data_IF_968887360636
#
_entry.id   IF_968887360636
#
_cell.length_a   1.000
_cell.length_b   1.000
_cell.length_c   1.000
_cell.angle_alpha   90.00
_cell.angle_beta   90.00
_cell.angle_gamma   90.00
#
_symmetry.space_group_name_H-M   'P 1'
#
loop_
_entity.id
_entity.type
_entity.pdbx_description
1 polymer ?
#
# COMPACT_ATOMS: atom_id res chain seq x y z
N UNK A 1 -15.07 22.06 56.06
CA UNK A 1 -13.34 21.75 55.38
C UNK A 1 -13.08 20.58 55.19
N UNK A 2 -13.84 19.55 53.68
CA UNK A 2 -13.35 18.32 53.46
C UNK A 2 -12.20 18.14 53.11
N UNK A 3 -11.31 17.24 53.04
CA UNK A 3 -10.19 16.77 53.24
C UNK A 3 -10.55 15.41 52.28
N UNK A 4 -10.34 15.60 50.96
CA UNK A 4 -10.55 14.05 50.26
C UNK A 4 -9.02 13.70 49.65
N UNK A 5 -8.43 12.98 51.35
CA UNK A 5 -6.97 12.05 50.02
C UNK A 5 -7.50 10.74 49.59
N UNK A 6 -7.38 11.15 47.67
CA UNK A 6 -7.51 10.41 47.62
C UNK A 6 -5.90 9.63 47.19
N UNK A 7 -6.25 7.85 48.17
CA UNK A 7 -5.31 7.47 47.75
C UNK A 7 -5.01 6.36 46.66
N UNK A 8 -4.83 6.92 45.45
CA UNK A 8 -4.62 5.94 44.22
C UNK A 8 -3.96 4.66 44.44
N UNK A 9 -3.83 3.92 44.38
CA UNK A 9 -3.52 2.83 45.33
C UNK A 9 -2.63 2.32 43.77
N UNK A 10 -0.99 2.51 43.78
CA UNK A 10 -0.43 2.02 42.42
C UNK A 10 -0.42 0.39 42.60
N UNK A 11 -0.60 -0.04 41.37
CA UNK A 11 -0.45 -1.54 40.84
C UNK A 11 1.08 -1.59 41.11
N UNK A 12 0.79 -3.05 42.17
CA UNK A 12 2.30 -2.89 42.48
C UNK A 12 2.06 -4.54 41.77
N UNK A 13 3.38 -5.07 40.65
CA UNK A 13 3.29 -6.32 39.66
C UNK A 13 4.29 -7.31 40.76
N UNK A 14 3.22 -8.48 40.54
CA UNK A 14 3.87 -9.79 40.92
C UNK A 14 5.32 -9.98 40.93
N UNK A 15 5.71 -10.42 41.79
CA UNK A 15 7.68 -10.61 41.94
C UNK A 15 7.57 -11.37 41.23
N UNK A 16 6.68 -13.24 40.91
CA UNK A 16 7.21 -13.85 39.86
C UNK A 16 7.56 -13.13 38.58
N UNK A 17 6.54 -12.28 37.71
CA UNK A 17 7.08 -11.43 36.98
C UNK A 17 7.79 -10.24 36.47
N UNK A 18 8.29 -9.89 38.04
CA UNK A 18 9.45 -9.05 37.66
C UNK A 18 10.96 -9.85 38.04
N UNK A 19 10.99 -10.75 38.10
CA UNK A 19 12.20 -11.85 38.43
C UNK A 19 12.20 -12.51 37.10
N UNK A 20 11.17 -12.45 35.89
CA UNK A 20 11.46 -13.32 35.36
C UNK A 20 12.29 -12.76 34.13
N UNK A 21 13.12 -14.30 33.16
CA UNK A 21 13.63 -13.90 31.96
C UNK A 21 13.48 -12.91 31.33
N UNK A 22 12.11 -12.90 30.78
CA UNK A 22 11.13 -12.09 29.81
C UNK A 22 11.57 -10.47 30.68
N UNK A 23 11.33 -10.37 31.55
CA UNK A 23 11.67 -9.26 32.01
C UNK A 23 12.57 -8.55 32.18
N UNK A 24 13.71 -9.15 33.14
CA UNK A 24 14.96 -8.67 33.11
C UNK A 24 15.55 -8.31 31.49
N UNK A 25 15.00 -9.07 30.49
CA UNK A 25 15.34 -8.85 29.00
C UNK A 25 15.05 -7.59 28.73
N UNK A 26 13.88 -7.31 29.10
CA UNK A 26 13.22 -6.53 28.63
C UNK A 26 13.77 -4.88 29.08
N UNK A 27 13.92 -5.09 30.92
CA UNK A 27 14.46 -4.05 31.44
C UNK A 27 15.82 -3.77 30.61
N UNK A 28 16.62 -4.54 30.32
CA UNK A 28 18.29 -4.42 30.04
C UNK A 28 18.33 -4.05 28.59
N UNK A 29 17.60 -4.89 27.52
CA UNK A 29 17.77 -4.64 26.50
C UNK A 29 17.15 -3.73 25.87
N UNK A 30 15.58 -3.43 26.58
CA UNK A 30 14.44 -2.13 26.01
C UNK A 30 14.90 -1.31 26.81
N UNK A 31 15.82 -0.84 27.60
CA UNK A 31 15.69 0.23 28.52
C UNK A 31 16.03 1.70 27.98
N UNK A 32 15.90 2.35 26.44
CA UNK A 32 15.40 3.71 26.34
C UNK A 32 14.18 3.67 25.37
N UNK A 33 13.52 4.38 25.02
CA UNK A 33 12.55 4.86 23.84
C UNK A 33 13.17 4.77 22.57
N UNK A 34 14.47 4.88 22.57
CA UNK A 34 15.34 4.89 20.90
C UNK A 34 15.25 3.36 20.85
N UNK A 35 15.81 2.12 21.99
CA UNK A 35 16.07 0.92 21.40
C UNK A 35 14.78 0.48 21.65
N UNK A 36 13.23 0.40 22.47
CA UNK A 36 12.59 0.06 21.87
C UNK A 36 11.99 0.40 20.83
N UNK A 37 11.83 1.78 20.00
CA UNK A 37 11.80 2.06 18.86
C UNK A 37 12.62 1.32 17.37
N UNK A 38 13.55 0.90 17.92
CA UNK A 38 14.57 -0.06 16.62
C UNK A 38 14.22 -1.29 16.52
N UNK A 39 13.84 -1.89 18.04
CA UNK A 39 13.20 -3.14 18.62
C UNK A 39 11.58 -3.75 17.39
N UNK A 40 11.31 -2.05 17.64
CA UNK A 40 9.73 -2.19 17.21
C UNK A 40 9.69 -2.26 15.96
N UNK A 41 11.00 -1.08 14.75
CA UNK A 41 11.52 -1.23 13.20
C UNK A 41 12.07 -2.46 12.99
N UNK A 42 12.50 -3.33 13.61
CA UNK A 42 13.37 -4.30 13.20
C UNK A 42 12.64 -5.87 13.22
N UNK A 43 11.32 -5.60 13.85
CA UNK A 43 9.97 -6.71 13.75
C UNK A 43 9.66 -6.72 12.69
N UNK A 44 10.49 -7.20 11.31
CA UNK A 44 9.78 -7.69 10.50
C UNK A 44 9.64 -9.44 11.02
N UNK A 45 8.32 -9.64 10.36
CA UNK A 45 7.63 -11.31 10.99
C UNK A 45 7.73 -11.97 9.30
N UNK A 46 7.94 -13.12 9.70
CA UNK A 46 7.47 -14.64 8.91
C UNK A 46 6.31 -14.42 7.89
N UNK A 47 6.02 -14.44 6.57
CA UNK A 47 4.86 -14.61 6.11
C UNK A 47 4.04 -15.91 6.64
N UNK A 48 2.96 -15.51 6.96
CA UNK A 48 2.08 -16.33 8.07
C UNK A 48 1.65 -17.90 7.36
N UNK A 49 1.24 -18.72 7.76
CA UNK A 49 1.13 -20.43 7.04
C UNK A 49 -0.57 -19.87 6.62
N UNK A 50 -0.18 -19.86 4.87
CA UNK A 50 -1.63 -18.96 4.29
C UNK A 50 -2.13 -20.80 3.63
N UNK A 51 -3.35 -20.90 3.23
CA UNK A 51 -3.79 -21.64 2.68
C UNK A 51 -2.97 -21.49 1.12
N UNK A 52 -3.36 -20.41 0.46
CA UNK A 52 -2.71 -19.71 -0.38
C UNK A 52 -1.32 -20.35 -0.45
N UNK A 53 -0.90 -21.16 -1.75
CA UNK A 53 0.96 -21.23 -2.47
C UNK A 53 1.36 -19.76 -2.35
N UNK A 54 2.82 -19.47 -1.44
CA UNK A 54 3.35 -18.79 -1.98
C UNK A 54 4.00 -18.47 -3.39
N UNK A 55 3.74 -17.34 -4.18
CA UNK A 55 3.94 -17.08 -5.10
C UNK A 55 4.65 -15.88 -5.74
N UNK A 56 6.27 -15.57 -6.12
CA UNK A 56 6.57 -14.86 -6.19
C UNK A 56 6.66 -13.66 -7.27
N UNK A 57 6.49 -12.48 -7.16
CA UNK A 57 6.70 -11.06 -8.11
C UNK A 57 7.46 -11.50 -9.31
N UNK A 58 6.61 -11.18 -10.32
CA UNK A 58 7.26 -12.11 -11.77
C UNK A 58 7.75 -10.74 -12.90
N UNK A 59 7.09 -9.46 -12.30
CA UNK A 59 7.52 -8.05 -13.30
C UNK A 59 8.27 -7.43 -12.30
N UNK A 60 8.57 -6.34 -12.69
CA UNK A 60 8.88 -5.13 -12.14
C UNK A 60 8.27 -3.70 -11.23
N UNK A 61 6.60 -4.06 -11.77
CA UNK A 61 5.74 -3.67 -10.86
C UNK A 61 4.82 -4.37 -9.81
N UNK A 62 4.45 -5.53 -10.15
CA UNK A 62 4.81 -6.63 -9.23
C UNK A 62 5.86 -6.13 -7.68
N UNK A 63 7.01 -6.64 -7.92
CA UNK A 63 8.41 -6.35 -6.76
C UNK A 63 7.98 -5.18 -6.48
N UNK A 64 7.46 -4.21 -7.22
CA UNK A 64 7.53 -2.63 -6.32
C UNK A 64 6.24 -2.71 -5.41
N UNK A 65 5.11 -3.32 -5.94
CA UNK A 65 3.81 -3.44 -4.76
C UNK A 65 3.92 -3.93 -4.10
N UNK A 66 4.56 -5.09 -4.41
CA UNK A 66 5.18 -5.99 -3.09
C UNK A 66 6.36 -5.57 -2.37
N UNK A 67 7.53 -5.15 -2.67
CA UNK A 67 8.09 -4.35 -1.58
C UNK A 67 6.95 -3.27 -0.86
N UNK A 68 6.20 -2.53 -1.14
CA UNK A 68 5.58 -1.35 -0.41
C UNK A 68 4.90 -2.18 0.08
N UNK A 69 4.63 -3.50 0.44
CA UNK A 69 3.55 -4.19 1.11
C UNK A 69 4.34 -4.82 2.69
N UNK A 70 5.65 -5.50 2.09
CA UNK A 70 6.33 -5.73 2.95
C UNK A 70 7.23 -4.92 4.00
N UNK A 71 7.46 -3.85 2.98
CA UNK A 71 7.60 -2.16 4.05
C UNK A 71 7.23 -2.05 5.16
N UNK A 72 5.49 -2.37 4.70
CA UNK A 72 4.54 -1.52 5.84
C UNK A 72 3.90 -2.37 6.67
N UNK A 73 3.70 -3.73 6.11
CA UNK A 73 3.35 -4.65 7.07
C UNK A 73 4.51 -5.46 7.70
N UNK A 74 5.40 -4.94 7.79
CA UNK A 74 6.41 -5.44 8.26
C UNK A 74 7.08 -7.10 8.35
N UNK A 75 6.57 -7.50 6.62
CA UNK A 75 6.31 -8.87 6.51
C UNK A 75 8.13 -9.62 5.67
N UNK A 76 8.19 -10.01 5.89
CA UNK A 76 9.66 -10.74 4.95
C UNK A 76 9.20 -11.11 3.73
N UNK A 77 7.92 -11.67 3.51
CA UNK A 77 7.99 -12.41 2.04
C UNK A 77 6.40 -11.86 2.07
N UNK A 78 5.79 -11.40 1.01
CA UNK A 78 4.59 -11.09 0.35
C UNK A 78 4.36 -12.16 -0.83
N UNK A 79 3.65 -12.86 -0.97
CA UNK A 79 2.95 -13.66 -2.39
C UNK A 79 2.27 -12.92 -3.06
N UNK A 80 1.88 -12.52 -4.96
CA UNK A 80 1.32 -11.97 -5.46
C UNK A 80 -0.35 -12.15 -5.45
N UNK A 81 -0.73 -13.16 -4.69
CA UNK A 81 -1.81 -13.86 -4.08
C UNK A 81 -2.11 -13.70 -3.08
N UNK A 82 -1.38 -13.35 -1.95
CA UNK A 82 -1.87 -13.08 -0.51
C UNK A 82 -2.46 -12.18 -0.03
N UNK A 83 -3.67 -12.94 0.71
CA UNK A 83 -4.98 -11.97 1.16
C UNK A 83 -4.25 -10.65 1.89
N UNK A 84 -4.61 -9.57 1.30
CA UNK A 84 -3.97 -8.10 2.50
C UNK A 84 -3.94 -8.53 4.07
N UNK A 85 -5.25 -9.19 4.54
CA UNK A 85 -5.79 -8.91 5.72
C UNK A 85 -5.13 -10.47 6.63
N UNK A 86 -5.13 -11.47 5.59
CA UNK A 86 -4.62 -12.48 6.00
C UNK A 86 -2.83 -12.36 6.79
N UNK A 87 -2.30 -11.45 5.62
CA UNK A 87 -0.69 -10.61 6.06
C UNK A 87 -1.15 -10.22 7.54
N UNK A 88 -1.79 -9.63 7.87
CA UNK A 88 -2.49 -8.87 9.10
C UNK A 88 -1.97 -6.94 8.57
N UNK A 89 -2.73 -6.95 7.64
CA UNK A 89 -2.87 -5.83 7.00
C UNK A 89 -4.67 -4.75 7.70
N UNK A 90 -4.25 -3.73 7.82
CA UNK A 90 -5.64 -3.12 8.26
C UNK A 90 -5.94 -1.72 7.79
N UNK A 91 -7.17 -1.02 8.11
CA UNK A 91 -7.52 0.58 7.55
C UNK A 91 -5.57 1.29 7.38
N UNK A 92 -5.32 1.51 8.42
CA UNK A 92 -4.40 2.36 8.71
C UNK A 92 -3.36 1.84 7.61
N UNK A 93 -2.88 0.78 7.45
CA UNK A 93 -1.85 -0.01 6.55
C UNK A 93 -2.04 -0.04 5.13
N UNK A 94 -3.73 0.67 4.88
CA UNK A 94 -3.87 0.18 3.15
C UNK A 94 -4.45 1.93 3.04
N UNK A 95 -4.29 2.88 3.98
CA UNK A 95 -4.14 4.38 3.65
C UNK A 95 -2.12 4.35 3.18
N UNK A 96 -1.34 3.91 3.84
CA UNK A 96 -0.32 4.25 4.10
C UNK A 96 0.45 3.41 2.64
N UNK A 97 -0.16 2.33 2.50
CA UNK A 97 0.15 1.87 0.91
C UNK A 97 -0.59 2.71 -0.18
N UNK A 98 -1.99 2.90 0.23
CA UNK A 98 -2.43 3.90 -0.99
C UNK A 98 -1.46 4.89 -1.38
N UNK A 99 -1.09 5.95 -0.47
CA UNK A 99 -0.45 7.07 -0.36
C UNK A 99 0.85 6.79 -1.00
N UNK A 100 1.92 5.69 -0.51
CA UNK A 100 3.11 5.38 -1.18
C UNK A 100 2.92 4.48 -3.09
N UNK A 101 2.39 4.16 -2.93
CA UNK A 101 1.85 3.41 -4.56
C UNK A 101 1.04 4.45 -5.57
N UNK A 102 0.29 5.35 -5.08
CA UNK A 102 0.40 6.45 -5.73
C UNK A 102 1.40 7.40 -6.31
N UNK A 103 2.06 7.77 -5.47
CA UNK A 103 3.51 8.48 -5.37
C UNK A 103 4.92 7.64 -6.10
N UNK A 104 4.80 6.22 -5.95
CA UNK A 104 5.92 5.48 -6.64
C UNK A 104 5.01 5.10 -8.20
N UNK A 105 4.11 5.04 -7.90
CA UNK A 105 3.69 4.56 -9.99
C UNK A 105 2.70 5.53 -10.49
N UNK A 106 3.20 6.95 -9.98
CA UNK A 106 2.39 7.92 -10.52
C UNK A 106 1.53 7.99 -11.14
N UNK A 107 0.15 7.26 -10.22
CA UNK A 107 -0.95 6.86 -10.84
C UNK A 107 -2.19 7.38 -10.12
N UNK A 108 -3.22 7.40 -10.42
CA UNK A 108 -4.56 7.75 -9.89
C UNK A 108 -5.38 6.30 -9.38
N UNK A 109 -5.22 6.39 -8.55
CA UNK A 109 -5.68 4.89 -7.79
C UNK A 109 -6.82 5.50 -6.87
N UNK A 110 -8.03 5.14 -6.79
CA UNK A 110 -9.07 5.34 -5.81
C UNK A 110 -8.92 4.44 -4.88
N UNK A 111 -9.02 4.77 -3.50
CA UNK A 111 -8.57 3.89 -2.36
C UNK A 111 -9.52 2.79 -2.29
N UNK A 112 -11.32 2.98 -2.40
CA UNK A 112 -11.92 2.36 -2.41
C UNK A 112 -11.49 0.76 -2.88
N UNK A 113 -10.68 1.02 -4.18
CA UNK A 113 -9.91 -0.42 -5.20
C UNK A 113 -9.10 -1.04 -3.94
N UNK A 114 -8.01 -0.48 -3.13
CA UNK A 114 -7.46 -1.62 -2.41
C UNK A 114 -8.41 -1.99 -1.58
N UNK A 115 -9.29 -1.84 -1.24
CA UNK A 115 -10.37 -2.56 -0.25
C UNK A 115 -11.25 -3.80 -1.39
N UNK A 116 -11.41 -3.80 -2.35
CA UNK A 116 -12.15 -4.22 -3.34
C UNK A 116 -11.04 -5.81 -3.86
N UNK A 117 -10.12 -5.22 -4.01
CA UNK A 117 -8.36 -5.84 -4.64
C UNK A 117 -7.37 -5.98 -3.23
N UNK A 118 -7.46 -7.02 -2.06
CA UNK A 118 -7.19 -7.47 -1.55
C UNK A 118 -5.95 -8.29 -1.84
N UNK A 119 -5.07 -8.52 -3.22
CA UNK A 119 -4.42 -9.13 -3.57
C UNK A 119 -3.21 -7.97 -4.77
N UNK A 120 -2.35 -8.39 -4.87
CA UNK A 120 -1.48 -7.54 -5.27
C UNK A 120 -1.56 -7.97 -6.66
N UNK A 121 -1.79 -9.09 -7.05
CA UNK A 121 -1.96 -9.19 -8.46
C UNK A 121 -3.65 -8.76 -9.12
N UNK A 122 -4.46 -8.70 -8.28
CA UNK A 122 -5.62 -8.08 -8.77
C UNK A 122 -5.36 -6.64 -8.89
N UNK A 123 -5.02 -5.89 -7.69
CA UNK A 123 -4.51 -4.78 -7.98
C UNK A 123 -3.57 -4.52 -8.82
N UNK A 124 -2.71 -5.21 -9.40
CA UNK A 124 -2.22 -5.13 -10.98
C UNK A 124 -2.97 -5.11 -12.33
N UNK A 125 -3.45 -5.89 -11.94
CA UNK A 125 -4.70 -6.36 -13.21
C UNK A 125 -5.45 -5.26 -13.46
N UNK A 126 -6.15 -4.78 -11.81
CA UNK A 126 -6.66 -3.53 -12.17
C UNK A 126 -6.26 -2.12 -13.12
N UNK A 127 -5.02 -1.66 -12.11
CA UNK A 127 -3.91 -0.57 -12.85
C UNK A 127 -3.48 -1.28 -14.62
N UNK A 128 -3.86 -2.34 -14.95
CA UNK A 128 -3.56 -2.70 -16.17
C UNK A 128 -3.89 -2.42 -17.58
N UNK A 129 -5.89 -2.49 -17.13
CA UNK A 129 -6.94 -2.67 -17.11
C UNK A 129 -6.89 -0.48 -17.28
N UNK A 130 -7.03 -0.30 -16.66
CA UNK A 130 -7.23 0.94 -16.54
C UNK A 130 -6.59 1.85 -17.46
N UNK A 131 -5.19 1.49 -17.55
CA UNK A 131 -3.94 1.71 -18.47
C UNK A 131 -4.49 2.02 -19.88
N UNK A 132 -5.03 0.12 -20.16
CA UNK A 132 -5.16 0.03 -21.54
C UNK A 132 -6.69 1.35 -22.29
N UNK A 133 -7.15 1.24 -21.20
CA UNK A 133 -8.96 2.28 -21.31
C UNK A 133 -8.24 3.62 -21.68
N UNK A 134 -7.32 4.17 -20.90
CA UNK A 134 -7.13 5.44 -21.05
C UNK A 134 -6.47 6.01 -21.94
N UNK A 135 -5.16 4.79 -22.71
CA UNK A 135 -4.72 4.86 -24.14
C UNK A 135 -5.33 4.94 -24.73
N UNK A 136 -6.81 3.72 -25.29
CA UNK A 136 -7.39 3.81 -26.41
C UNK A 136 -8.78 5.03 -26.30
N UNK A 137 -8.52 5.33 -25.47
CA UNK A 137 -9.45 7.16 -25.35
C UNK A 137 -8.58 8.01 -26.04
N UNK A 138 -7.42 8.18 -25.79
CA UNK A 138 -6.51 9.20 -26.05
C UNK A 138 -6.58 9.00 -27.31
N UNK A 139 -6.20 8.11 -27.92
CA UNK A 139 -6.02 7.38 -29.44
C UNK A 139 -7.70 7.54 -30.16
N UNK A 140 -8.42 7.32 -29.32
CA UNK A 140 -9.74 7.61 -30.54
C UNK A 140 -10.30 9.57 -30.65
N UNK A 141 -9.51 10.32 -29.86
CA UNK A 141 -9.26 11.42 -29.92
C UNK A 141 -8.60 11.94 -30.96
N UNK A 142 -7.46 11.11 -30.53
CA UNK A 142 -6.14 11.71 -31.67
C UNK A 142 -6.97 11.59 -33.20
N UNK A 143 -7.80 10.31 -33.35
CA UNK A 143 -8.16 10.17 -34.65
C UNK A 143 -9.32 10.96 -35.41
N UNK A 144 -10.17 11.35 -34.45
CA UNK A 144 -11.21 12.02 -34.21
C UNK A 144 -10.51 13.58 -34.82
N UNK A 145 -10.08 13.62 -34.30
CA UNK A 145 -9.17 15.70 -34.11
C UNK A 145 -8.47 15.11 -35.46
N UNK A 146 -7.44 14.25 -36.32
CA UNK A 146 -6.97 14.61 -37.23
C UNK A 146 -8.02 14.17 -38.82
N UNK A 147 -8.80 13.38 -38.98
CA UNK A 147 -10.06 13.20 -39.28
C UNK A 147 -10.60 14.64 -40.03
N UNK A 148 -10.82 15.46 -38.75
CA UNK A 148 -11.84 16.42 -38.97
C UNK A 148 -11.03 17.37 -39.70
N UNK A 149 -9.68 17.68 -38.86
CA UNK A 149 -8.51 18.64 -39.83
C UNK A 149 -8.34 18.49 -41.10
N UNK A 150 -8.33 16.79 -41.76
CA UNK A 150 -8.07 16.85 -42.95
C UNK A 150 -9.58 16.73 -43.59
N UNK A 151 -11.00 17.19 -43.36
CA UNK A 151 -12.18 17.58 -44.05
C UNK A 151 -12.22 18.98 -43.86
N UNK A 152 -11.24 20.05 -43.03
CA UNK A 152 -11.61 21.22 -43.07
C UNK A 152 -10.55 22.06 -44.20
N UNK A 153 -9.35 20.85 -44.09
CA UNK A 153 -8.56 21.87 -45.08
C UNK A 153 -8.71 21.40 -46.82
N UNK A 154 -9.40 20.19 -46.98
CA UNK A 154 -9.89 20.12 -48.39
C UNK A 154 -11.37 21.11 -48.58
N UNK A 155 -11.81 21.37 -47.65
CA UNK A 155 -12.84 22.54 -47.82
C UNK A 155 -12.35 23.64 -47.79
N UNK A 156 -11.43 24.26 -47.56
CA UNK A 156 -10.59 25.58 -47.63
C UNK A 156 -9.82 25.58 -49.12
N UNK A 157 -9.15 24.37 -49.75
CA UNK A 157 -8.53 24.37 -50.90
C UNK A 157 -10.11 24.38 -51.90
N UNK A 158 -10.72 23.73 -51.71
CA UNK A 158 -12.02 24.12 -52.89
C UNK A 158 -12.63 25.24 -52.65
N UNK A 159 -12.42 26.24 -51.81
CA UNK A 159 -13.03 27.53 -51.68
C UNK A 159 -11.86 28.94 -52.75
N UNK A 160 -10.78 28.43 -52.89
CA UNK A 160 -9.59 29.32 -53.46
C UNK A 160 -9.52 28.80 -55.13
N UNK A 161 -9.83 28.46 -55.74
CA UNK A 161 -10.34 27.69 -57.25
C UNK A 161 -11.09 28.62 -57.59
N UNK A 162 -12.12 29.37 -56.90
CA UNK A 162 -13.01 29.82 -58.14
C UNK A 162 -12.77 31.29 -58.07
N UNK A 163 -11.72 31.95 -57.15
CA UNK A 163 -10.99 33.60 -57.90
C UNK A 163 -10.29 33.33 -58.72
#
# INVERSE_FOLDING_TARGET
QMSVASHASTPTLSTDIVNSELFQKIATELNSPEKILAALELQTRPRPDLSQAYEPPQNEVEQKVVGIWQDILHVDKVGVNDNFTELGGGSLQVVQIHSRLTQALKIKLPITQLFALPTVRALIQYLEREQLSTEAATNAVQDRASKQRMVMSRHKLARNRVR
#
